data_IF_098997971135
#
_entry.id   IF_098997971135
#
_cell.length_a   1.000
_cell.length_b   1.000
_cell.length_c   1.000
_cell.angle_alpha   90.00
_cell.angle_beta   90.00
_cell.angle_gamma   90.00
#
_symmetry.space_group_name_H-M   'P 1'
#
loop_
_entity.id
_entity.type
_entity.pdbx_description
1 polymer ?
#
# COMPACT_ATOMS: atom_id res chain seq x y z
N UNK A 1 2.70 26.03 -14.42
CA UNK A 1 2.55 25.59 -13.31
C UNK A 1 3.87 24.80 -12.73
N UNK A 2 5.03 25.50 -12.25
CA UNK A 2 6.15 25.01 -12.04
C UNK A 2 5.92 23.52 -11.01
N UNK A 3 6.64 22.21 -11.57
CA UNK A 3 6.28 21.27 -10.21
C UNK A 3 7.70 21.93 -8.94
N UNK A 4 7.17 22.12 -7.81
CA UNK A 4 8.27 22.62 -6.77
C UNK A 4 8.72 21.07 -6.45
N UNK A 5 9.87 21.19 -7.09
CA UNK A 5 10.95 20.14 -6.58
C UNK A 5 11.16 20.23 -4.99
N UNK A 6 10.77 19.15 -4.40
CA UNK A 6 11.41 19.52 -2.72
C UNK A 6 12.38 19.04 -2.72
N UNK A 7 13.56 20.52 -2.46
CA UNK A 7 14.80 20.37 -2.26
C UNK A 7 15.00 19.33 -1.13
N UNK A 8 15.64 18.01 -1.59
CA UNK A 8 16.26 17.34 -0.42
C UNK A 8 17.67 17.96 0.37
N UNK A 9 17.46 18.72 1.31
CA UNK A 9 18.18 19.38 1.80
C UNK A 9 19.38 18.08 2.61
N UNK A 10 20.78 18.21 2.10
CA UNK A 10 21.86 17.35 2.31
C UNK A 10 21.81 16.88 3.62
N UNK A 11 21.14 16.66 4.26
CA UNK A 11 21.34 16.12 5.91
C UNK A 11 22.38 15.05 5.86
N UNK A 12 23.27 15.08 6.56
CA UNK A 12 24.34 13.61 6.77
C UNK A 12 24.00 12.17 7.01
N UNK A 13 24.13 11.40 6.00
CA UNK A 13 22.95 10.17 5.68
C UNK A 13 21.73 10.28 4.76
N UNK A 14 21.70 9.17 4.11
CA UNK A 14 20.26 9.19 2.82
C UNK A 14 19.09 9.23 3.55
N UNK A 15 19.22 8.32 4.85
CA UNK A 15 18.31 7.81 5.65
C UNK A 15 17.59 8.90 6.61
N UNK A 16 18.52 9.75 6.87
CA UNK A 16 17.85 10.79 7.46
C UNK A 16 16.77 12.29 6.40
N UNK A 17 17.49 12.16 5.33
CA UNK A 17 16.37 13.08 4.55
C UNK A 17 15.16 11.61 3.91
N UNK A 18 14.92 10.67 3.52
CA UNK A 18 13.69 9.72 4.06
C UNK A 18 12.82 10.02 4.92
N UNK A 19 13.79 9.87 6.01
CA UNK A 19 12.80 10.17 7.32
C UNK A 19 12.26 11.75 7.27
N UNK A 20 12.97 12.10 7.19
CA UNK A 20 11.74 13.91 6.65
C UNK A 20 10.71 13.76 6.14
N UNK A 21 11.21 13.24 4.84
CA UNK A 21 10.00 12.89 4.20
C UNK A 21 8.85 12.20 4.22
N UNK A 22 9.15 11.37 4.69
CA UNK A 22 8.33 10.75 5.45
C UNK A 22 7.43 10.95 6.22
N UNK A 23 8.51 11.65 7.58
CA UNK A 23 7.19 12.81 8.55
C UNK A 23 6.43 14.00 8.02
N UNK A 24 6.83 14.52 7.00
CA UNK A 24 6.09 15.41 6.34
C UNK A 24 5.60 15.27 5.31
N UNK A 25 5.36 14.36 4.44
CA UNK A 25 4.56 14.12 3.12
C UNK A 25 4.24 12.19 3.22
N UNK A 26 4.52 11.39 4.48
CA UNK A 26 3.78 10.17 4.62
C UNK A 26 2.24 10.50 4.81
N UNK A 27 2.00 9.19 4.87
CA UNK A 27 0.68 9.29 4.91
C UNK A 27 -0.15 8.97 6.51
N UNK A 28 0.67 9.19 7.55
CA UNK A 28 0.35 9.72 9.06
C UNK A 28 -0.23 10.92 9.42
N UNK A 29 0.33 12.06 8.04
CA UNK A 29 -0.82 13.37 8.08
C UNK A 29 -1.79 13.29 7.33
N UNK A 30 -2.05 12.08 6.87
CA UNK A 30 -3.24 12.40 6.20
C UNK A 30 -4.48 12.44 6.73
N UNK A 31 -5.77 13.17 6.76
CA UNK A 31 -6.60 13.09 7.25
C UNK A 31 -7.40 11.85 7.26
N UNK A 32 -7.60 11.08 6.69
CA UNK A 32 -8.14 10.16 6.38
C UNK A 32 -7.69 8.82 7.36
N UNK A 33 -6.36 8.87 7.87
CA UNK A 33 -5.77 8.16 8.29
C UNK A 33 -5.50 8.25 10.17
N UNK A 34 -6.03 10.32 10.50
CA UNK A 34 -6.24 10.39 11.76
C UNK A 34 -7.88 10.03 11.77
N UNK A 35 -8.58 9.94 11.15
CA UNK A 35 -10.10 9.60 10.84
C UNK A 35 -9.78 8.41 11.04
N UNK A 36 -9.69 7.11 10.95
CA UNK A 36 -9.60 5.66 11.04
C UNK A 36 -9.07 5.27 12.22
N UNK A 37 -8.20 5.76 12.47
CA UNK A 37 -7.84 5.61 14.23
C UNK A 37 -8.91 6.24 15.06
N UNK A 38 -9.57 7.38 14.91
CA UNK A 38 -10.70 7.99 15.46
C UNK A 38 -11.85 6.91 15.44
N UNK A 39 -11.90 5.33 14.50
CA UNK A 39 -12.68 5.39 13.96
C UNK A 39 -14.21 6.26 13.48
N UNK A 40 -13.76 7.20 12.69
CA UNK A 40 -14.70 8.10 12.22
C UNK A 40 -15.18 8.32 10.85
N UNK A 41 -14.89 6.97 10.38
CA UNK A 41 -15.09 6.95 8.67
C UNK A 41 -16.43 6.11 8.58
N UNK A 42 -17.17 6.39 7.83
CA UNK A 42 -18.39 5.18 7.21
C UNK A 42 -17.51 4.29 7.26
N UNK A 43 -18.79 3.20 7.18
CA UNK A 43 -18.16 1.23 6.68
C UNK A 43 -18.60 1.12 5.75
N UNK A 44 -19.31 2.30 4.63
CA UNK A 44 -18.97 2.54 3.32
C UNK A 44 -17.75 2.72 2.52
N UNK A 45 -17.03 3.69 3.34
CA UNK A 45 -15.97 4.29 2.84
C UNK A 45 -14.64 3.31 3.05
N UNK A 46 -14.69 2.24 4.19
CA UNK A 46 -14.04 1.42 4.08
C UNK A 46 -14.64 -0.01 3.88
N UNK A 47 -15.64 -0.36 3.43
CA UNK A 47 -16.05 -1.58 2.32
C UNK A 47 -15.31 -0.96 1.30
N UNK A 48 -15.29 0.15 0.56
CA UNK A 48 -14.39 0.33 -0.68
C UNK A 48 -13.19 0.69 -0.03
N UNK A 49 -12.15 1.08 0.42
CA UNK A 49 -11.36 0.96 1.26
C UNK A 49 -10.63 -0.35 1.12
N UNK A 50 -11.11 -1.57 1.47
CA UNK A 50 -11.17 -2.98 1.83
C UNK A 50 -10.69 -3.71 0.03
N UNK A 51 -11.78 -3.13 -0.16
CA UNK A 51 -11.50 -4.03 -1.90
C UNK A 51 -10.22 -3.09 -2.65
N UNK A 52 -10.35 -1.51 -2.37
CA UNK A 52 -8.82 -1.55 -3.66
C UNK A 52 -7.81 -1.95 -2.59
N UNK A 53 -7.77 -2.10 -1.68
CA UNK A 53 -6.54 -2.34 -0.75
C UNK A 53 -6.44 -4.27 -1.68
N UNK A 54 -7.55 -4.82 -1.29
CA UNK A 54 -7.13 -6.67 -1.95
C UNK A 54 -7.29 -6.48 -3.89
N UNK A 55 -7.59 -5.69 -4.31
CA UNK A 55 -7.19 -5.89 -5.60
C UNK A 55 -5.42 -5.45 -6.00
N UNK A 56 -4.99 -4.51 -4.68
CA UNK A 56 -3.56 -4.17 -4.87
C UNK A 56 -2.62 -4.95 -4.06
N UNK A 57 -2.91 -5.57 -3.06
CA UNK A 57 -2.17 -6.40 -2.52
C UNK A 57 -2.93 -7.71 -2.19
N UNK A 58 -3.70 -7.99 -2.51
CA UNK A 58 -4.36 -9.62 -2.84
C UNK A 58 -3.54 -10.54 -3.84
N UNK A 59 -3.16 -10.07 -4.94
CA UNK A 59 -2.40 -10.39 -5.76
C UNK A 59 -1.21 -11.68 -5.34
N UNK A 60 -1.24 -12.92 -5.79
CA UNK A 60 -0.25 -13.67 -5.55
C UNK A 60 0.21 -14.54 -7.07
N UNK A 61 1.48 -14.35 -7.13
CA UNK A 61 3.20 -13.65 -6.76
C UNK A 61 2.90 -11.99 -6.40
N UNK A 62 3.04 -11.77 -5.12
CA UNK A 62 3.47 -10.25 -5.23
C UNK A 62 4.54 -9.73 -5.10
N UNK A 63 5.08 -8.31 -5.20
CA UNK A 63 6.23 -8.13 -5.06
C UNK A 63 7.25 -8.73 -4.17
N UNK A 64 7.07 -9.10 -2.76
CA UNK A 64 7.72 -9.86 -1.76
C UNK A 64 8.28 -11.30 -2.51
N UNK A 65 6.63 -12.27 -2.94
CA UNK A 65 7.23 -12.94 -2.98
C UNK A 65 8.03 -13.21 -4.63
N UNK A 66 7.68 -12.45 -5.55
CA UNK A 66 9.04 -12.25 -6.57
C UNK A 66 10.53 -11.95 -6.16
N UNK A 67 10.66 -10.73 -5.63
CA UNK A 67 11.69 -10.60 -4.79
C UNK A 67 12.36 -11.73 -3.60
N UNK A 68 11.93 -12.56 -3.10
CA UNK A 68 11.99 -13.54 -2.27
C UNK A 68 12.85 -15.06 -3.29
N UNK A 69 12.27 -14.97 -4.29
CA UNK A 69 12.44 -15.62 -5.72
C UNK A 69 13.80 -15.80 -5.86
N UNK A 70 13.91 -14.17 -6.04
CA UNK A 70 15.18 -13.71 -6.43
C UNK A 70 15.92 -13.49 -5.61
N UNK A 71 15.96 -13.87 -4.39
CA UNK A 71 16.99 -13.38 -3.18
C UNK A 71 18.18 -14.85 -3.01
N UNK A 72 19.50 -13.93 -3.10
CA UNK A 72 20.70 -14.94 -2.91
C UNK A 72 20.87 -15.07 -1.63
N UNK A 73 21.91 -15.97 -1.52
CA UNK A 73 22.27 -16.40 0.18
C UNK A 73 22.86 -14.98 1.24
N UNK A 74 22.05 -14.83 2.50
CA UNK A 74 22.34 -13.93 2.74
C UNK A 74 20.94 -13.72 4.16
N UNK A 75 21.47 -12.36 5.10
CA UNK A 75 20.11 -11.95 5.53
C UNK A 75 19.00 -11.45 5.07
N UNK A 76 19.54 -10.74 3.85
CA UNK A 76 18.77 -10.12 2.90
C UNK A 76 17.35 -11.81 2.58
N UNK A 77 17.99 -12.95 2.23
CA UNK A 77 16.72 -13.91 1.74
C UNK A 77 16.05 -14.26 3.19
N UNK A 78 16.81 -14.45 4.41
CA UNK A 78 15.90 -14.61 5.60
C UNK A 78 14.65 -13.65 6.06
N UNK A 79 15.48 -12.82 5.88
CA UNK A 79 14.17 -11.58 5.75
C UNK A 79 12.92 -11.18 4.36
N UNK A 80 13.24 -11.62 3.56
CA UNK A 80 12.56 -11.74 2.50
C UNK A 80 10.91 -13.15 2.51
N UNK A 81 12.09 -13.75 2.94
CA UNK A 81 11.53 -14.95 3.48
C UNK A 81 10.02 -14.57 4.41
N UNK A 82 10.40 -14.29 5.73
CA UNK A 82 9.44 -14.09 6.49
C UNK A 82 8.25 -13.25 5.86
N UNK A 83 9.10 -12.06 5.26
CA UNK A 83 8.07 -10.92 5.14
C UNK A 83 7.08 -11.88 3.99
N UNK A 84 7.41 -12.84 2.91
CA UNK A 84 6.41 -13.13 2.32
C UNK A 84 5.43 -14.20 2.85
N UNK A 85 5.95 -14.67 4.22
CA UNK A 85 5.10 -15.15 4.87
C UNK A 85 4.00 -14.51 5.72
N UNK A 86 4.21 -13.24 5.89
CA UNK A 86 3.60 -12.35 7.07
C UNK A 86 2.83 -11.78 5.44
N UNK A 87 2.80 -11.50 4.23
CA UNK A 87 2.21 -10.87 3.63
C UNK A 87 1.25 -12.10 3.00
N UNK A 88 1.31 -13.64 2.92
CA UNK A 88 1.12 -14.08 2.60
C UNK A 88 -0.83 -14.27 4.10
N UNK A 89 -0.60 -13.60 5.25
CA UNK A 89 -1.47 -14.15 6.34
C UNK A 89 -1.96 -12.56 5.79
N UNK A 90 -1.46 -11.18 5.72
CA UNK A 90 -2.41 -10.18 5.42
C UNK A 90 -3.62 -10.16 4.51
N UNK A 91 -3.31 -11.16 3.17
CA UNK A 91 -3.59 -11.74 2.07
C UNK A 91 -4.67 -12.04 2.23
N UNK A 92 -4.80 -13.48 2.89
CA UNK A 92 -5.45 -14.22 3.68
C UNK A 92 -6.78 -13.19 4.50
N UNK A 93 -6.18 -12.57 5.34
CA UNK A 93 -7.26 -11.66 6.12
C UNK A 93 -7.99 -10.49 5.11
N UNK A 94 -7.14 -9.76 4.63
CA UNK A 94 -7.92 -9.39 3.34
C UNK A 94 -8.81 -9.74 2.94
N UNK A 95 -8.94 -10.89 2.41
CA UNK A 95 -9.78 -11.84 1.46
C UNK A 95 -10.79 -12.32 2.49
N UNK A 96 -10.55 -12.33 3.53
CA UNK A 96 -11.61 -12.67 4.53
C UNK A 96 -12.66 -10.98 4.91
N UNK A 97 -11.92 -9.88 5.04
CA UNK A 97 -13.01 -9.10 5.20
C UNK A 97 -13.54 -8.17 3.86
N UNK A 98 -12.98 -8.18 2.72
CA UNK A 98 -13.46 -8.34 1.55
C UNK A 98 -14.64 -8.95 1.40
N UNK A 99 -14.64 -10.10 1.60
CA UNK A 99 -15.53 -11.37 1.52
C UNK A 99 -17.25 -11.14 2.83
N UNK A 100 -16.62 -10.34 4.17
CA UNK A 100 -17.60 -9.75 4.63
C UNK A 100 -18.39 -8.78 4.22
N UNK A 101 -17.62 -7.45 3.82
CA UNK A 101 -17.68 -6.52 3.53
C UNK A 101 -18.61 -6.26 2.02
N UNK A 102 -18.90 -7.41 1.86
CA UNK A 102 -19.84 -7.67 0.92
C UNK A 102 -19.59 -6.91 -1.03
N UNK A 103 -20.91 -7.06 -1.34
CA UNK A 103 -20.68 -6.44 -2.64
C UNK A 103 -19.70 -5.22 -2.91
N UNK A 104 -18.84 -4.56 -3.60
CA UNK A 104 -18.56 -3.11 -3.79
C UNK A 104 -19.55 -2.00 -4.42
N UNK A 105 -19.70 -1.12 -2.94
CA UNK A 105 -20.39 0.49 -2.94
C UNK A 105 -20.28 0.44 -4.54
N UNK A 106 -21.68 1.35 -4.98
CA UNK A 106 -21.54 2.39 -6.09
C UNK A 106 -21.35 3.38 -5.30
N UNK A 107 -19.99 3.94 -5.18
CA UNK A 107 -19.96 5.34 -4.50
C UNK A 107 -19.93 6.52 -5.96
N UNK A 108 -20.03 7.69 -5.67
CA UNK A 108 -19.73 8.93 -6.30
C UNK A 108 -17.89 9.15 -6.39
N UNK A 109 -17.47 9.09 -7.55
CA UNK A 109 -15.65 9.14 -7.53
C UNK A 109 -15.39 7.69 -7.73
N UNK A 110 -16.28 6.68 -7.90
CA UNK A 110 -15.90 5.35 -8.46
C UNK A 110 -14.41 5.40 -9.67
N UNK A 111 -15.56 5.52 -10.45
CA UNK A 111 -14.88 5.44 -12.05
C UNK A 111 -13.23 6.07 -11.72
N UNK A 112 -13.01 7.69 -11.49
CA UNK A 112 -11.56 7.93 -10.96
C UNK A 112 -10.92 7.15 -9.88
N UNK A 113 -11.40 6.68 -8.55
CA UNK A 113 -10.43 5.49 -7.86
C UNK A 113 -10.32 4.30 -8.06
N UNK A 114 -11.36 3.58 -9.18
CA UNK A 114 -10.94 2.24 -10.42
C UNK A 114 -9.78 2.63 -11.21
N UNK A 115 -10.04 3.87 -11.80
CA UNK A 115 -8.60 4.11 -12.93
C UNK A 115 -7.33 4.21 -11.97
N UNK A 116 -7.12 4.67 -11.05
CA UNK A 116 -6.10 4.81 -10.37
C UNK A 116 -6.07 3.65 -9.32
N UNK A 117 -6.44 2.61 -9.25
CA UNK A 117 -6.40 1.37 -8.65
C UNK A 117 -5.82 0.44 -9.87
N UNK A 118 -6.39 0.94 -11.04
CA UNK A 118 -5.61 0.03 -12.26
C UNK A 118 -4.40 0.59 -12.60
N UNK A 119 -4.34 1.93 -12.70
CA UNK A 119 -2.83 2.00 -13.26
C UNK A 119 -1.93 1.75 -11.97
N UNK A 120 -2.10 1.83 -10.73
CA UNK A 120 -1.07 1.75 -9.66
C UNK A 120 -0.96 -0.02 -9.76
N UNK A 121 -2.01 -1.23 -9.90
CA UNK A 121 -2.00 -2.73 -10.17
C UNK A 121 -0.69 -2.61 -11.55
N UNK A 122 -0.81 -2.07 -12.53
CA UNK A 122 -0.34 -2.33 -13.67
C UNK A 122 1.05 -1.92 -13.17
N UNK A 123 1.40 -0.62 -12.24
CA UNK A 123 2.57 -0.15 -12.25
C UNK A 123 3.43 -1.52 -11.15
N UNK A 124 2.58 -2.18 -10.16
CA UNK A 124 2.70 -3.22 -9.36
C UNK A 124 3.15 -4.52 -10.60
N UNK A 125 2.53 -4.53 -11.54
CA UNK A 125 2.89 -5.66 -12.51
C UNK A 125 4.32 -5.46 -13.38
N UNK A 126 4.13 -3.92 -13.42
CA UNK A 126 5.90 -3.92 -14.30
C UNK A 126 7.04 -4.42 -12.97
N UNK A 127 6.64 -4.44 -11.99
CA UNK A 127 7.98 -4.78 -10.46
C UNK A 127 8.14 -6.07 -10.67
N UNK A 128 7.03 -7.11 -10.93
CA UNK A 128 7.26 -8.45 -11.20
C UNK A 128 7.92 -9.36 -12.08
#
# INVERSE_FOLDING_TARGET
>A
MPFDSAQVARLRSGWGGMGSLVASDGSQNHPYLQRLQANAEPLRDLADAVHYLCILHGRHPGVIDHAAGHARLGVERDWLEAAAEGFATERALLVRIVAAAGPLPSTPGHAESEAAAAQQRHALDMLA
#
